data_IF_037530114062
#
_entry.id   IF_037530114062
#
_cell.length_a   1.000
_cell.length_b   1.000
_cell.length_c   1.000
_cell.angle_alpha   90.00
_cell.angle_beta   90.00
_cell.angle_gamma   90.00
#
_symmetry.space_group_name_H-M   'P 1'
#
loop_
_entity.id
_entity.type
_entity.pdbx_description
1 polymer ?
#
# COMPACT_ATOMS: atom_id res chain seq x y z
N UNK A 1 27.14 29.22 39.45
CA UNK A 1 27.57 28.54 38.42
C UNK A 1 26.33 27.96 37.56
N UNK A 2 25.94 28.58 36.23
CA UNK A 2 25.11 28.11 35.34
C UNK A 2 24.80 26.79 35.01
N UNK A 3 23.83 26.38 34.89
CA UNK A 3 23.82 24.87 34.60
C UNK A 3 23.85 24.94 33.25
N UNK A 4 24.89 24.07 32.25
CA UNK A 4 24.17 23.94 30.83
C UNK A 4 22.80 23.99 30.43
N UNK A 5 22.59 24.76 29.55
CA UNK A 5 20.94 24.72 28.91
C UNK A 5 21.05 23.14 27.58
N UNK A 6 19.83 22.78 28.37
CA UNK A 6 19.56 21.66 27.43
C UNK A 6 19.17 21.68 26.26
N UNK A 7 19.80 22.83 25.39
CA UNK A 7 19.71 23.14 24.07
C UNK A 7 20.50 23.08 23.07
N UNK A 8 22.31 22.38 23.73
CA UNK A 8 22.91 22.09 22.64
C UNK A 8 22.88 20.42 22.67
N UNK A 9 22.12 20.00 23.44
CA UNK A 9 21.79 18.24 22.76
C UNK A 9 21.05 18.61 21.38
N UNK A 10 22.45 17.80 20.66
CA UNK A 10 22.04 17.75 18.82
C UNK A 10 20.84 16.68 18.23
N UNK A 11 20.58 15.66 19.63
CA UNK A 11 19.47 15.16 19.18
C UNK A 11 18.28 15.85 19.43
N UNK A 12 18.16 16.06 17.94
CA UNK A 12 16.46 16.47 17.42
C UNK A 12 15.30 15.44 18.08
N UNK A 13 14.45 16.65 19.15
CA UNK A 13 13.67 16.04 19.50
C UNK A 13 12.40 15.56 18.59
N UNK A 14 12.06 14.25 18.45
CA UNK A 14 10.96 13.89 17.81
C UNK A 14 9.91 14.32 18.78
N UNK A 15 8.91 14.63 17.87
CA UNK A 15 7.41 14.85 18.61
C UNK A 15 6.46 13.37 19.40
N UNK A 16 7.13 12.26 18.57
CA UNK A 16 6.43 10.72 18.80
C UNK A 16 8.30 10.00 19.24
N UNK A 17 8.58 9.46 20.45
CA UNK A 17 9.45 8.73 20.95
C UNK A 17 9.66 7.59 19.01
N UNK A 18 10.85 7.44 18.44
CA UNK A 18 11.02 6.47 17.71
C UNK A 18 10.87 4.97 18.07
N UNK A 19 10.24 4.08 17.59
CA UNK A 19 9.72 2.96 17.94
C UNK A 19 11.31 2.07 18.26
N UNK A 20 11.19 1.35 18.81
CA UNK A 20 12.68 0.45 19.36
C UNK A 20 13.43 -0.10 18.14
N UNK A 21 13.25 -0.64 17.49
CA UNK A 21 14.00 -0.89 16.63
C UNK A 21 14.75 0.32 16.04
N UNK A 22 13.72 1.46 15.81
CA UNK A 22 14.33 2.82 14.73
C UNK A 22 15.79 2.96 15.69
N UNK A 23 15.09 3.26 17.06
CA UNK A 23 16.35 3.45 17.79
C UNK A 23 17.52 2.68 18.37
N UNK A 24 17.54 1.59 17.94
CA UNK A 24 18.58 0.74 17.82
C UNK A 24 19.56 0.85 16.74
N UNK A 25 18.48 1.36 15.83
CA UNK A 25 19.51 1.31 14.38
C UNK A 25 20.25 2.76 14.33
N UNK A 26 19.68 3.75 15.06
CA UNK A 26 19.78 5.16 15.15
C UNK A 26 20.93 5.20 15.81
N UNK A 27 20.68 4.57 16.98
CA UNK A 27 22.18 4.49 17.68
C UNK A 27 23.48 3.78 17.66
N UNK A 28 23.02 2.55 16.84
CA UNK A 28 24.41 1.96 15.89
C UNK A 28 24.82 2.64 15.55
N UNK A 29 24.32 3.76 14.49
CA UNK A 29 24.81 5.24 13.73
C UNK A 29 25.64 5.83 13.81
N UNK A 30 24.95 6.40 15.60
CA UNK A 30 25.34 7.28 16.02
C UNK A 30 26.96 6.66 16.68
N UNK A 31 27.34 5.57 17.19
CA UNK A 31 28.26 4.80 17.72
C UNK A 31 29.12 4.46 16.36
N UNK A 32 28.93 4.43 14.95
CA UNK A 32 29.71 4.25 14.41
C UNK A 32 30.44 5.46 14.08
N UNK A 33 29.64 6.42 14.10
CA UNK A 33 29.90 7.83 13.00
C UNK A 33 30.87 8.19 14.48
N UNK A 34 30.86 8.31 16.10
CA UNK A 34 31.38 8.89 16.71
C UNK A 34 32.99 7.47 16.51
N UNK A 35 32.83 6.05 16.61
CA UNK A 35 34.42 5.58 16.46
C UNK A 35 34.99 6.01 15.11
N UNK A 36 34.29 6.45 14.00
CA UNK A 36 34.84 7.30 12.75
C UNK A 36 35.54 8.34 12.64
N UNK A 37 35.43 8.90 14.23
CA UNK A 37 35.85 10.19 14.23
C UNK A 37 36.78 10.33 15.08
N UNK A 38 36.35 9.46 16.32
CA UNK A 38 38.11 8.84 17.09
C UNK A 38 39.04 8.61 16.36
N UNK A 39 38.64 7.49 14.93
CA UNK A 39 40.30 6.94 14.28
C UNK A 39 40.21 8.21 13.46
N UNK A 40 39.78 9.31 12.90
CA UNK A 40 40.52 10.61 12.43
C UNK A 40 41.22 11.35 13.39
N UNK A 41 40.57 11.43 14.63
CA UNK A 41 41.79 12.25 15.49
C UNK A 41 43.11 11.18 15.78
N UNK A 42 42.95 10.33 16.41
CA UNK A 42 43.72 9.61 16.46
C UNK A 42 45.26 9.21 15.63
N UNK A 43 44.68 9.06 14.43
CA UNK A 43 45.38 9.05 12.95
C UNK A 43 46.30 10.58 12.79
N UNK A 44 45.35 11.15 12.75
CA UNK A 44 46.15 12.74 13.09
C UNK A 44 46.73 13.39 13.98
N UNK A 45 47.11 12.54 14.55
CA UNK A 45 47.82 13.12 15.94
C UNK A 45 49.53 12.38 16.09
N UNK A 46 49.04 11.64 15.01
CA UNK A 46 50.75 10.63 14.93
C UNK A 46 51.69 11.00 13.85
N UNK A 47 51.31 12.07 13.32
CA UNK A 47 51.73 12.76 11.92
C UNK A 47 52.87 13.95 12.20
N UNK A 48 52.76 14.49 13.21
CA UNK A 48 53.63 15.45 13.40
C UNK A 48 54.70 15.45 14.44
N UNK A 49 55.07 14.54 15.08
CA UNK A 49 56.67 13.94 15.51
C UNK A 49 57.56 13.31 15.09
N UNK A 50 58.05 13.41 13.45
CA UNK A 50 58.91 13.25 12.49
C UNK A 50 59.96 13.70 11.89
N UNK A 51 59.66 15.18 12.61
CA UNK A 51 60.96 15.57 11.59
C UNK A 51 61.80 16.66 12.54
N UNK A 52 62.81 16.17 13.25
CA UNK A 52 63.61 16.91 14.34
C UNK A 52 64.84 15.98 14.44
N UNK A 53 65.85 16.01 13.49
CA UNK A 53 67.43 15.97 13.38
C UNK A 53 68.32 15.05 14.65
N UNK A 54 69.45 14.89 14.40
CA UNK A 54 70.12 13.99 15.30
C UNK A 54 70.89 14.60 16.43
N UNK A 55 71.35 13.68 17.15
CA UNK A 55 72.62 13.88 18.30
C UNK A 55 72.73 14.32 19.67
N UNK A 56 73.33 14.00 20.57
CA UNK A 56 73.98 14.28 21.65
C UNK A 56 74.45 12.80 22.61
N UNK A 57 75.70 12.09 22.84
CA UNK A 57 76.02 10.90 23.43
C UNK A 57 75.54 11.16 24.83
N UNK A 58 75.71 10.22 25.48
CA UNK A 58 75.94 10.19 27.30
C UNK A 58 74.89 10.50 28.38
N UNK A 59 74.82 10.35 29.55
CA UNK A 59 75.43 9.08 30.38
C UNK A 59 74.82 8.55 30.74
N UNK A 60 74.84 6.66 31.22
CA UNK A 60 74.22 6.31 32.16
C UNK A 60 73.96 6.87 33.37
N UNK A 61 72.89 6.49 33.86
CA UNK A 61 72.03 7.06 35.38
C UNK A 61 70.37 6.35 35.52
N UNK A 62 70.17 5.53 36.32
CA UNK A 62 69.11 5.00 37.03
C UNK A 62 67.78 4.72 36.49
N UNK A 63 67.97 3.15 36.23
CA UNK A 63 66.44 2.88 35.72
C UNK A 63 64.86 3.68 36.39
N UNK A 64 64.06 4.63 35.57
CA UNK A 64 62.74 5.20 36.63
C UNK A 64 61.74 3.67 35.63
N UNK A 65 61.14 3.26 37.13
CA UNK A 65 60.23 2.08 36.64
C UNK A 65 59.26 2.79 35.35
N UNK A 66 59.14 1.42 34.62
CA UNK A 66 58.47 1.58 33.55
C UNK A 66 57.13 2.21 33.68
N UNK A 67 56.11 3.40 33.10
CA UNK A 67 55.34 4.00 32.93
C UNK A 67 54.26 2.79 33.14
N UNK A 68 53.22 3.35 34.13
CA UNK A 68 52.15 1.68 34.40
C UNK A 68 51.76 1.74 32.43
N UNK A 69 51.90 0.67 32.48
CA UNK A 69 51.30 0.34 30.84
C UNK A 69 49.80 0.47 31.37
N UNK A 70 49.23 1.52 30.47
CA UNK A 70 47.55 1.71 30.48
C UNK A 70 46.90 0.52 30.16
N UNK A 71 46.38 -0.16 31.06
CA UNK A 71 45.42 -1.69 30.66
C UNK A 71 44.37 -0.67 29.88
N UNK A 72 44.63 -1.40 28.35
CA UNK A 72 43.26 -1.20 27.54
C UNK A 72 42.67 -1.68 27.83
N UNK A 73 41.38 -1.22 28.13
CA UNK A 73 39.95 -2.00 28.21
C UNK A 73 40.02 -3.47 27.32
N UNK A 74 39.54 -4.32 27.65
CA UNK A 74 39.53 -5.40 27.48
C UNK A 74 38.31 -5.28 26.25
N UNK A 75 38.19 -4.34 25.41
CA UNK A 75 37.19 -4.13 24.38
C UNK A 75 36.94 -5.72 23.27
N UNK A 76 36.58 -6.54 23.93
CA UNK A 76 36.17 -7.67 22.75
C UNK A 76 36.45 -7.36 21.41
N UNK A 77 37.56 -7.35 20.61
CA UNK A 77 37.36 -7.30 18.95
C UNK A 77 36.28 -7.44 18.18
N UNK A 78 35.39 -8.38 18.37
CA UNK A 78 34.02 -8.46 18.02
C UNK A 78 33.07 -7.84 18.33
N UNK A 79 33.15 -6.76 19.54
CA UNK A 79 31.81 -6.06 19.98
C UNK A 79 32.03 -5.00 18.44
N UNK A 80 31.63 -4.69 17.56
CA UNK A 80 31.19 -4.23 16.91
C UNK A 80 29.57 -3.69 16.91
N UNK A 81 29.54 -2.18 17.10
CA UNK A 81 27.99 -1.29 16.77
C UNK A 81 27.35 -2.47 16.39
N UNK A 82 27.25 -2.71 14.79
CA UNK A 82 26.34 -3.59 14.34
C UNK A 82 25.84 -5.04 14.82
N UNK A 83 27.19 -5.67 15.42
CA UNK A 83 26.16 -6.66 16.11
C UNK A 83 25.53 -6.62 17.48
N UNK A 84 25.53 -5.45 18.33
CA UNK A 84 25.37 -4.95 19.66
C UNK A 84 23.84 -4.77 19.05
N UNK A 85 23.64 -4.49 17.73
CA UNK A 85 22.34 -3.56 16.88
C UNK A 85 21.88 -5.09 16.58
N UNK A 86 22.41 -6.09 16.19
CA UNK A 86 21.88 -6.97 15.46
C UNK A 86 20.94 -7.83 16.79
N UNK A 87 21.77 -8.22 17.71
CA UNK A 87 21.33 -8.58 19.37
C UNK A 87 20.41 -7.82 19.56
N UNK A 88 20.52 -6.63 19.87
CA UNK A 88 19.16 -5.90 20.47
C UNK A 88 18.36 -6.09 19.62
N UNK A 89 18.46 -5.78 18.02
CA UNK A 89 16.98 -6.21 17.87
C UNK A 89 16.47 -7.65 17.48
N UNK A 90 17.17 -8.25 17.53
CA UNK A 90 16.48 -9.65 18.12
C UNK A 90 15.29 -10.01 19.15
N UNK A 91 15.47 -9.05 20.22
CA UNK A 91 14.64 -8.94 21.09
C UNK A 91 13.69 -7.74 21.08
N UNK A 92 13.12 -7.07 19.74
CA UNK A 92 12.38 -6.37 19.44
C UNK A 92 10.98 -7.10 18.80
N UNK A 93 10.21 -6.40 17.96
CA UNK A 93 9.50 -6.67 17.72
C UNK A 93 9.84 -6.69 15.78
N UNK A 94 10.63 -6.51 15.94
CA UNK A 94 11.46 -6.88 14.12
C UNK A 94 12.43 -8.06 14.16
N UNK A 95 12.41 -8.70 15.31
CA UNK A 95 12.96 -10.19 15.62
C UNK A 95 13.11 -10.93 13.73
N UNK A 96 11.97 -10.62 13.80
CA UNK A 96 11.76 -11.82 12.35
C UNK A 96 12.04 -11.08 10.94
N UNK A 97 12.72 -10.13 10.97
CA UNK A 97 13.90 -9.70 9.86
C UNK A 97 15.12 -10.49 10.09
N UNK A 98 15.55 -10.91 11.21
CA UNK A 98 16.81 -11.63 11.39
C UNK A 98 16.77 -12.89 11.48
N UNK A 99 15.56 -13.53 11.93
CA UNK A 99 15.19 -15.05 11.95
C UNK A 99 15.23 -15.32 10.33
N UNK A 100 16.13 -16.62 10.22
CA UNK A 100 16.15 -17.64 8.79
C UNK A 100 14.56 -18.26 8.46
N UNK A 101 13.56 -18.45 10.00
CA UNK A 101 12.34 -18.62 9.19
C UNK A 101 11.68 -17.52 8.88
N UNK A 102 10.85 -18.26 7.33
CA UNK A 102 10.11 -17.83 6.53
C UNK A 102 8.61 -16.65 8.31
N UNK A 103 8.50 -15.53 7.39
CA UNK A 103 7.52 -14.75 7.61
C UNK A 103 5.96 -15.59 7.51
N UNK A 104 5.20 -15.69 8.94
CA UNK A 104 4.29 -15.83 9.00
C UNK A 104 3.52 -15.14 9.20
N UNK A 105 1.99 -15.75 9.24
CA UNK A 105 1.14 -14.76 9.54
C UNK A 105 0.73 -13.98 10.42
N UNK A 106 1.49 -14.32 11.60
CA UNK A 106 1.63 -14.27 13.05
C UNK A 106 2.45 -13.00 13.23
N UNK A 107 2.89 -12.33 12.49
CA UNK A 107 4.40 -11.78 12.57
C UNK A 107 3.96 -10.56 12.05
N UNK A 108 4.32 -9.37 13.29
CA UNK A 108 3.53 -8.19 13.41
C UNK A 108 4.38 -7.68 12.85
N UNK A 109 4.44 -6.72 11.83
CA UNK A 109 4.87 -5.97 11.30
C UNK A 109 5.07 -4.68 12.32
N UNK A 110 5.81 -3.85 12.28
CA UNK A 110 6.01 -2.57 12.66
C UNK A 110 4.67 -1.84 12.13
N UNK A 111 3.58 -0.91 12.57
CA UNK A 111 2.99 -0.31 12.56
C UNK A 111 3.48 0.86 11.52
N UNK A 112 3.30 1.48 10.77
CA UNK A 112 3.59 2.89 10.30
C UNK A 112 2.26 3.89 10.17
N UNK A 113 2.41 4.72 11.34
CA UNK A 113 1.76 5.69 12.11
C UNK A 113 1.77 6.99 10.64
N UNK A 114 0.36 6.99 10.16
CA UNK A 114 0.25 8.35 9.46
C UNK A 114 -0.03 9.55 10.00
N UNK A 115 0.39 10.58 9.75
CA UNK A 115 0.04 11.51 10.59
C UNK A 115 -1.00 12.07 9.88
N UNK A 116 -1.68 13.31 10.16
CA UNK A 116 -2.86 13.85 9.44
C UNK A 116 -2.12 15.28 8.78
N UNK A 117 -2.01 15.27 7.61
CA UNK A 117 -1.36 16.02 6.99
C UNK A 117 -2.92 17.66 6.60
N UNK A 118 -2.49 18.88 6.88
CA UNK A 118 -3.54 19.74 6.79
C UNK A 118 -3.57 20.08 5.61
N UNK A 119 -4.75 20.11 5.23
CA UNK A 119 -5.26 20.45 3.76
C UNK A 119 -4.29 21.79 2.96
N UNK A 120 -3.78 21.98 2.05
CA UNK A 120 -2.93 23.09 1.61
C UNK A 120 -4.28 23.99 1.28
N UNK A 121 -3.43 25.38 2.46
CA UNK A 121 -4.88 26.25 2.56
C UNK A 121 -3.85 27.27 1.86
N UNK A 122 -4.34 28.19 1.14
CA UNK A 122 -3.56 29.44 -0.07
C UNK A 122 -4.25 30.14 0.98
N UNK A 123 -4.03 30.74 2.00
CA UNK A 123 -4.26 31.70 2.99
C UNK A 123 -3.17 32.68 2.39
N UNK A 124 -3.98 33.93 2.59
CA UNK A 124 -3.01 35.31 2.41
C UNK A 124 -2.44 35.84 0.80
N UNK A 125 -2.72 34.89 0.26
CA UNK A 125 -2.68 34.65 -1.90
C UNK A 125 -2.62 36.85 -1.79
N UNK A 126 -3.13 37.55 -1.36
CA UNK A 126 -3.78 38.64 -1.36
C UNK A 126 -2.99 39.57 -1.38
N UNK A 127 -2.16 38.98 -0.05
CA UNK A 127 -0.74 40.02 0.64
C UNK A 127 0.43 40.01 -0.42
N UNK A 128 0.78 38.62 -0.99
CA UNK A 128 1.85 38.43 -1.57
C UNK A 128 1.43 39.52 -2.57
N UNK A 129 0.51 39.53 -3.55
CA UNK A 129 -0.07 40.04 -4.78
C UNK A 129 0.25 41.64 -4.57
N UNK A 130 0.39 42.38 -3.59
CA UNK A 130 0.50 43.58 -2.99
C UNK A 130 1.31 44.36 -3.66
N UNK A 131 1.41 45.04 -4.06
CA UNK A 131 3.18 46.23 -4.64
C UNK A 131 3.97 46.69 -3.71
N UNK A 132 4.97 46.31 -3.59
CA UNK A 132 5.47 46.74 -2.23
C UNK A 132 5.91 48.22 -1.83
N UNK A 133 5.40 49.20 -0.85
CA UNK A 133 6.10 50.23 -1.13
C UNK A 133 7.60 50.93 -0.99
N UNK A 134 8.56 49.85 -0.50
CA UNK A 134 9.87 49.99 -0.34
C UNK A 134 10.83 49.14 -0.85
N UNK A 135 12.05 49.21 -0.82
CA UNK A 135 12.69 48.22 -1.11
C UNK A 135 13.05 46.64 0.02
N UNK A 136 12.86 46.94 0.74
CA UNK A 136 12.86 45.94 2.08
C UNK A 136 11.90 45.45 1.80
N UNK A 137 10.46 45.92 1.81
CA UNK A 137 9.15 44.77 1.29
C UNK A 137 9.21 44.11 0.36
N UNK A 138 9.85 44.66 -0.58
CA UNK A 138 10.31 44.02 -1.77
C UNK A 138 11.03 42.89 -1.56
N UNK A 139 12.26 42.77 -0.93
CA UNK A 139 13.20 41.57 -0.49
C UNK A 139 12.30 40.47 0.30
N UNK A 140 11.69 41.21 1.11
CA UNK A 140 10.40 40.11 2.29
C UNK A 140 10.06 39.74 1.79
N UNK A 141 9.15 40.19 0.71
CA UNK A 141 8.51 39.69 -0.29
C UNK A 141 8.96 38.43 -1.28
N UNK A 142 10.27 38.80 -1.36
CA UNK A 142 10.92 37.57 -2.15
C UNK A 142 11.18 36.41 -1.65
N UNK A 143 11.94 36.84 -0.20
CA UNK A 143 12.29 35.49 0.82
C UNK A 143 10.85 34.74 0.88
N UNK A 144 9.81 35.17 1.48
CA UNK A 144 8.25 34.96 1.56
C UNK A 144 8.12 33.87 0.77
N UNK A 145 8.13 34.10 -0.40
CA UNK A 145 7.25 33.27 -1.74
C UNK A 145 8.76 32.08 -1.57
N UNK A 146 9.49 32.41 -1.60
CA UNK A 146 10.45 31.69 -1.66
C UNK A 146 10.51 30.36 -0.80
N UNK A 147 10.36 30.89 0.62
CA UNK A 147 9.88 30.21 2.04
C UNK A 147 8.82 29.14 1.80
N UNK A 148 7.52 29.40 1.09
CA UNK A 148 6.65 29.02 0.84
C UNK A 148 6.72 28.08 -0.30
N UNK A 149 7.16 28.47 -1.53
CA UNK A 149 7.59 27.39 -2.05
C UNK A 149 8.52 26.10 -1.68
N UNK A 150 9.16 26.44 -1.11
CA UNK A 150 10.33 25.30 -0.20
C UNK A 150 9.10 24.68 0.40
N UNK A 151 8.02 25.36 1.25
CA UNK A 151 7.21 24.44 2.16
C UNK A 151 6.11 23.71 1.35
N UNK A 152 5.63 24.35 0.64
CA UNK A 152 4.61 23.63 -0.32
C UNK A 152 5.28 22.23 -1.39
N UNK A 153 6.54 22.37 -1.39
CA UNK A 153 7.54 21.36 -2.26
C UNK A 153 7.81 20.27 -0.75
N UNK A 154 7.71 20.55 0.35
CA UNK A 154 8.43 19.61 1.53
C UNK A 154 6.74 18.96 1.78
N UNK A 155 5.75 19.92 2.34
CA UNK A 155 4.53 19.47 2.15
C UNK A 155 4.18 18.23 0.89
N UNK A 156 4.46 18.24 -0.01
CA UNK A 156 3.80 17.68 -1.42
C UNK A 156 4.86 16.19 -1.21
N UNK A 157 6.19 16.37 -0.85
CA UNK A 157 6.79 14.98 -0.94
C UNK A 157 6.82 14.35 0.45
N UNK A 158 6.19 15.23 1.59
CA UNK A 158 5.57 14.46 3.10
C UNK A 158 4.16 13.76 2.24
N UNK A 159 3.17 14.36 1.55
CA UNK A 159 2.01 13.82 1.05
C UNK A 159 2.48 12.08 0.16
N UNK A 160 3.24 12.47 -0.61
CA UNK A 160 3.73 11.06 -1.18
C UNK A 160 4.28 10.13 -0.77
N UNK A 161 5.26 10.30 0.62
CA UNK A 161 5.40 9.31 1.13
C UNK A 161 4.63 8.75 2.01
N UNK A 162 3.73 9.70 2.56
CA UNK A 162 2.22 9.01 3.80
C UNK A 162 1.35 7.72 2.36
N UNK A 163 1.79 8.50 1.02
CA UNK A 163 0.47 7.77 0.44
C UNK A 163 0.81 6.61 0.19
N UNK A 164 2.65 6.81 -0.05
CA UNK A 164 3.15 5.18 -0.45
C UNK A 164 3.38 4.26 1.24
N UNK A 165 3.16 4.95 2.13
CA UNK A 165 3.18 4.38 3.22
C UNK A 165 1.81 3.31 3.39
N UNK A 166 0.62 4.49 3.18
CA UNK A 166 -0.82 3.88 3.10
C UNK A 166 -1.04 2.95 2.10
N UNK A 167 -0.24 2.51 1.10
CA UNK A 167 -0.33 1.58 0.07
C UNK A 167 0.33 0.11 0.49
N UNK A 168 1.56 0.83 1.02
CA UNK A 168 2.76 -0.53 1.54
C UNK A 168 1.35 -0.81 2.66
N UNK A 169 1.40 -0.37 3.97
CA UNK A 169 0.45 -0.90 4.73
C UNK A 169 -0.92 -2.10 4.01
N UNK A 170 -1.95 -1.51 2.92
CA UNK A 170 -2.58 -2.40 2.61
C UNK A 170 -2.11 -3.31 1.66
N UNK A 171 -0.99 -3.62 0.82
CA UNK A 171 -0.24 -4.70 0.23
C UNK A 171 0.14 -5.27 1.43
N UNK A 172 0.69 -5.02 2.33
CA UNK A 172 0.89 -5.88 3.62
C UNK A 172 -0.22 -6.85 4.22
N UNK A 173 -1.19 -6.21 4.26
CA UNK A 173 -2.34 -6.68 4.94
C UNK A 173 -2.86 -7.89 4.10
N UNK A 174 -2.92 -7.45 2.86
CA UNK A 174 -3.40 -8.25 1.55
C UNK A 174 -2.45 -10.02 1.62
N UNK A 175 -1.49 -9.30 1.71
CA UNK A 175 0.14 -10.60 1.60
C UNK A 175 -0.27 -11.65 3.19
N UNK A 176 -0.90 -10.76 4.10
CA UNK A 176 -0.83 -11.56 5.27
C UNK A 176 -1.97 -12.28 5.15
N UNK A 177 -3.40 -11.72 4.87
CA UNK A 177 -4.13 -12.27 4.59
C UNK A 177 -4.32 -13.65 3.47
N UNK A 178 -3.44 -13.50 2.64
CA UNK A 178 -2.83 -14.76 1.70
C UNK A 178 -1.83 -15.60 2.71
N UNK A 179 -1.04 -15.24 2.90
CA UNK A 179 -0.45 -15.97 4.12
C UNK A 179 -1.14 -17.06 5.14
N UNK A 180 -2.29 -16.09 5.85
CA UNK A 180 -2.74 -16.70 6.49
C UNK A 180 -3.95 -18.19 6.00
N UNK A 181 -4.14 -17.82 4.93
CA UNK A 181 -5.50 -18.70 3.97
C UNK A 181 -4.53 -19.79 4.06
N UNK A 182 -3.09 -19.37 3.38
CA UNK A 182 -2.41 -20.79 2.97
C UNK A 182 -2.02 -21.61 4.04
N UNK A 183 -1.95 -21.12 5.18
CA UNK A 183 -1.58 -21.73 7.07
C UNK A 183 -2.68 -21.82 7.04
N UNK A 184 -3.84 -21.89 7.51
CA UNK A 184 -5.42 -22.36 7.39
C UNK A 184 -5.26 -23.74 6.06
N UNK A 185 -4.90 -23.20 5.16
CA UNK A 185 -5.34 -24.53 4.07
C UNK A 185 -4.29 -25.40 4.29
N UNK A 186 -3.34 -25.12 4.36
CA UNK A 186 -2.09 -26.46 4.83
C UNK A 186 -2.34 -27.21 6.31
N UNK A 187 -2.62 -26.52 7.34
CA UNK A 187 -2.97 -27.31 8.48
C UNK A 187 -4.58 -28.01 8.29
N UNK A 188 -5.68 -27.21 7.64
CA UNK A 188 -6.47 -27.87 6.93
C UNK A 188 -6.60 -28.91 6.67
N UNK A 189 -5.23 -29.04 5.02
CA UNK A 189 -5.67 -30.21 4.43
C UNK A 189 -5.01 -31.62 4.85
N UNK A 190 -4.52 -31.41 6.29
CA UNK A 190 -3.76 -32.53 6.88
C UNK A 190 -5.22 -33.05 7.78
N UNK A 191 -5.84 -32.64 7.93
CA UNK A 191 -7.54 -33.01 8.28
C UNK A 191 -8.71 -33.35 7.63
N UNK A 192 -8.85 -33.14 6.40
CA UNK A 192 -9.93 -32.80 5.37
C UNK A 192 -9.59 -34.41 4.53
N UNK A 193 -10.57 -35.45 5.20
CA UNK A 193 -10.50 -36.69 4.56
C UNK A 193 -9.66 -38.02 5.16
N UNK A 194 -9.29 -37.71 6.52
CA UNK A 194 -8.79 -39.03 7.73
C UNK A 194 -9.69 -39.23 8.63
N UNK A 195 -10.28 -40.13 8.73
CA UNK A 195 -11.20 -40.63 9.77
C UNK A 195 -10.29 -40.67 10.94
N UNK A 196 -9.06 -40.47 10.96
CA UNK A 196 -8.64 -40.42 12.49
C UNK A 196 -8.03 -38.84 12.43
N UNK A 197 -8.10 -38.10 12.69
CA UNK A 197 -7.72 -36.73 13.16
C UNK A 197 -6.22 -36.10 13.32
N UNK A 198 -5.62 -37.11 14.08
CA UNK A 198 -5.00 -36.97 15.46
C UNK A 198 -3.86 -37.65 15.57
N UNK A 199 -3.44 -38.13 14.07
CA UNK A 199 -2.12 -38.86 13.82
C UNK A 199 -1.56 -40.16 14.19
N UNK A 200 -1.80 -40.09 15.45
CA UNK A 200 -2.10 -41.44 16.59
C UNK A 200 -2.49 -42.42 15.97
N UNK A 201 -1.81 -43.74 15.70
CA UNK A 201 -2.13 -45.18 16.32
C UNK A 201 -3.23 -45.41 17.13
N UNK A 202 -4.55 -45.39 16.76
CA UNK A 202 -5.50 -46.10 18.17
C UNK A 202 -6.03 -47.33 17.92
N UNK A 203 -5.84 -48.20 19.33
CA UNK A 203 -6.58 -49.45 18.47
C UNK A 203 -8.05 -48.99 18.71
N UNK A 204 -8.44 -49.09 17.50
CA UNK A 204 -10.26 -49.17 17.48
C UNK A 204 -10.44 -50.57 17.64
N UNK A 205 -11.73 -50.68 18.71
CA UNK A 205 -11.90 -51.88 18.71
C UNK A 205 -13.29 -52.06 17.66
N UNK A 206 -13.06 -52.93 16.93
CA UNK A 206 -13.85 -53.10 15.28
C UNK A 206 -15.42 -53.06 15.51
N UNK A 207 -16.26 -52.56 16.20
CA UNK A 207 -17.59 -51.72 16.62
C UNK A 207 -17.22 -50.22 16.45
N UNK A 208 -16.74 -49.85 16.78
CA UNK A 208 -16.17 -48.19 17.22
C UNK A 208 -15.21 -48.04 15.70
N UNK A 209 -14.81 -48.65 14.97
CA UNK A 209 -14.13 -48.58 13.51
C UNK A 209 -15.33 -48.55 12.29
N UNK A 210 -16.57 -49.25 12.41
CA UNK A 210 -17.74 -49.13 11.86
C UNK A 210 -18.07 -48.51 11.93
N UNK A 211 -18.61 -48.14 13.43
CA UNK A 211 -19.10 -46.77 13.30
C UNK A 211 -18.65 -45.51 13.53
N UNK A 212 -17.87 -45.44 13.07
CA UNK A 212 -16.80 -44.01 12.69
C UNK A 212 -17.05 -44.12 11.15
N UNK A 213 -17.03 -45.21 10.62
CA UNK A 213 -16.84 -45.34 9.06
C UNK A 213 -18.15 -44.64 8.60
N UNK A 214 -19.22 -45.37 9.47
CA UNK A 214 -20.84 -45.42 8.93
C UNK A 214 -21.14 -43.57 9.43
N UNK A 215 -21.09 -43.14 9.97
CA UNK A 215 -20.97 -41.76 10.27
C UNK A 215 -20.12 -40.55 9.03
N UNK A 216 -18.51 -41.24 8.71
CA UNK A 216 -18.25 -40.73 7.26
C UNK A 216 -18.52 -40.81 6.39
N UNK A 217 -19.34 -41.83 6.03
CA UNK A 217 -20.15 -42.12 4.86
C UNK A 217 -21.13 -41.16 4.57
N UNK A 218 -22.08 -40.91 6.02
CA UNK A 218 -23.53 -40.43 6.27
C UNK A 218 -23.18 -39.07 5.60
N UNK A 219 -21.84 -38.37 6.38
CA UNK A 219 -21.62 -36.93 7.07
C UNK A 219 -20.71 -36.39 5.05
N UNK A 220 -20.54 -37.54 4.46
CA UNK A 220 -19.93 -37.37 3.07
C UNK A 220 -20.89 -37.68 1.85
N UNK A 221 -21.87 -38.40 2.27
CA UNK A 221 -23.35 -37.84 1.65
C UNK A 221 -24.14 -36.71 1.51
N UNK A 222 -24.47 -35.84 2.83
CA UNK A 222 -24.86 -35.13 2.97
C UNK A 222 -24.27 -34.16 2.92
N UNK A 223 -22.62 -34.19 2.69
CA UNK A 223 -22.08 -32.95 2.08
C UNK A 223 -22.31 -32.65 0.61
N UNK A 224 -21.97 -34.15 -0.06
CA UNK A 224 -22.28 -34.23 -1.56
C UNK A 224 -23.32 -33.72 -2.28
N UNK A 225 -24.81 -33.90 -1.54
CA UNK A 225 -25.91 -33.56 -1.41
C UNK A 225 -26.41 -31.92 -1.44
N UNK A 226 -25.75 -31.68 -0.21
CA UNK A 226 -25.62 -29.80 -0.44
C UNK A 226 -25.30 -29.26 -1.37
N UNK A 227 -23.87 -29.68 -1.87
CA UNK A 227 -23.12 -28.90 -2.87
C UNK A 227 -24.31 -29.41 -4.00
N UNK A 228 -24.51 -30.16 -4.56
CA UNK A 228 -25.36 -30.29 -5.70
C UNK A 228 -26.79 -29.24 -5.89
N UNK A 229 -27.47 -29.33 -4.11
CA UNK A 229 -28.17 -28.36 -4.00
C UNK A 229 -27.63 -26.76 -4.50
N UNK A 230 -26.50 -26.28 -3.84
CA UNK A 230 -25.91 -25.16 -4.08
C UNK A 230 -25.70 -24.87 -5.16
N UNK A 231 -25.20 -25.82 -5.99
CA UNK A 231 -25.15 -25.86 -7.81
C UNK A 231 -26.26 -25.45 -8.59
N UNK A 232 -27.11 -26.23 -8.36
CA UNK A 232 -28.53 -25.84 -8.93
C UNK A 232 -29.26 -24.98 -8.73
N UNK A 233 -29.17 -23.99 -7.48
CA UNK A 233 -29.84 -22.64 -6.87
C UNK A 233 -28.85 -21.40 -7.41
N UNK A 234 -27.75 -21.97 -7.60
CA UNK A 234 -26.48 -21.17 -8.23
C UNK A 234 -26.75 -21.06 -9.62
N UNK A 235 -27.03 -21.86 -10.27
CA UNK A 235 -27.42 -22.26 -11.71
C UNK A 235 -28.65 -21.34 -12.52
N UNK A 236 -29.73 -21.74 -11.22
CA UNK A 236 -31.08 -21.10 -11.36
C UNK A 236 -31.04 -19.36 -11.30
N UNK A 237 -29.87 -18.84 -10.45
CA UNK A 237 -30.09 -17.78 -9.99
C UNK A 237 -29.32 -17.58 -11.46
N UNK A 238 -28.38 -18.03 -11.78
CA UNK A 238 -27.53 -17.39 -13.08
C UNK A 238 -28.60 -17.00 -14.18
N UNK A 239 -29.30 -18.14 -14.45
CA UNK A 239 -30.52 -17.99 -15.69
C UNK A 239 -31.44 -17.07 -15.57
N UNK A 240 -32.12 -16.64 -14.33
CA UNK A 240 -33.04 -15.63 -13.98
C UNK A 240 -31.97 -14.40 -14.25
N UNK A 241 -30.92 -14.38 -14.01
CA UNK A 241 -29.93 -13.13 -13.96
C UNK A 241 -29.65 -12.54 -15.57
N UNK A 242 -29.17 -14.08 -16.64
CA UNK A 242 -29.18 -13.46 -17.59
C UNK A 242 -30.16 -13.05 -18.34
N UNK A 243 -31.62 -13.74 -18.03
CA UNK A 243 -32.84 -13.40 -18.31
C UNK A 243 -33.05 -11.68 -18.12
N UNK A 244 -33.02 -11.74 -16.82
CA UNK A 244 -33.46 -10.06 -16.58
C UNK A 244 -32.64 -9.17 -17.00
N UNK A 245 -30.57 -9.19 -17.36
CA UNK A 245 -30.68 -9.03 -18.68
C UNK A 245 -30.80 -8.46 -19.66
N UNK A 246 -31.17 -9.56 -20.37
CA UNK A 246 -32.10 -9.69 -21.83
C UNK A 246 -33.40 -8.53 -21.80
N UNK A 247 -33.75 -8.58 -20.59
CA UNK A 247 -35.23 -7.90 -20.90
C UNK A 247 -34.91 -6.13 -20.53
N UNK A 248 -34.01 -6.19 -19.85
CA UNK A 248 -33.87 -4.72 -19.24
C UNK A 248 -33.16 -4.03 -20.40
N UNK A 249 -32.15 -4.66 -21.63
CA UNK A 249 -31.46 -4.65 -23.14
C UNK A 249 -32.33 -3.94 -23.69
N UNK A 250 -33.20 -4.94 -24.03
CA UNK A 250 -34.31 -4.51 -24.68
C UNK A 250 -35.41 -3.40 -24.27
N UNK A 251 -35.52 -3.30 -23.01
CA UNK A 251 -36.32 -2.24 -22.25
C UNK A 251 -35.31 -0.76 -22.55
N UNK A 252 -34.32 -0.86 -22.54
CA UNK A 252 -33.03 0.45 -22.63
C UNK A 252 -32.94 0.73 -24.17
N UNK A 253 -33.40 -0.27 -25.07
CA UNK A 253 -32.88 -0.09 -26.46
C UNK A 253 -34.35 0.81 -27.00
N UNK A 254 -35.49 0.58 -26.46
CA UNK A 254 -36.52 1.28 -26.51
C UNK A 254 -36.71 2.59 -25.95
N UNK A 255 -36.39 2.61 -24.62
CA UNK A 255 -36.08 3.79 -24.21
C UNK A 255 -35.25 5.21 -24.88
N UNK A 256 -34.11 4.31 -25.44
CA UNK A 256 -33.03 5.29 -26.27
C UNK A 256 -33.57 5.57 -27.76
N UNK A 257 -35.00 4.92 -28.37
CA UNK A 257 -35.51 4.88 -29.82
C UNK A 257 -36.81 6.31 -29.24
N UNK A 258 -37.28 6.51 -28.10
CA UNK A 258 -38.52 7.00 -27.03
C UNK A 258 -37.64 8.50 -27.29
N UNK A 259 -36.58 8.48 -26.75
CA UNK A 259 -35.83 9.57 -26.58
C UNK A 259 -35.00 10.33 -28.09
N UNK A 260 -34.80 9.36 -29.04
CA UNK A 260 -34.48 10.26 -30.26
C UNK A 260 -35.21 10.75 -31.19
N UNK A 261 -36.96 10.21 -30.88
CA UNK A 261 -38.00 10.59 -31.54
C UNK A 261 -38.47 12.09 -30.95
N UNK A 262 -38.19 11.91 -28.77
CA UNK A 262 -38.73 13.00 -28.66
C UNK A 262 -37.99 14.43 -28.88
N UNK A 263 -36.24 13.81 -28.98
CA UNK A 263 -35.01 14.41 -29.86
C UNK A 263 -35.35 15.35 -31.06
N UNK A 264 -36.19 14.65 -31.93
CA UNK A 264 -36.76 14.98 -33.33
C UNK A 264 -37.92 15.81 -32.75
N UNK A 265 -38.85 15.63 -32.29
CA UNK A 265 -39.55 16.50 -32.31
C UNK A 265 -39.20 17.38 -31.24
N UNK A 266 -38.38 17.58 -30.59
CA UNK A 266 -38.48 18.91 -30.08
C UNK A 266 -37.73 20.18 -30.58
N UNK A 267 -36.76 19.47 -32.05
CA UNK A 267 -36.12 20.15 -32.91
C UNK A 267 -37.03 20.71 -33.92
N UNK A 268 -37.76 19.98 -34.20
CA UNK A 268 -38.88 20.70 -35.33
C UNK A 268 -39.97 21.67 -34.28
N UNK A 269 -40.48 21.34 -33.19
CA UNK A 269 -40.94 22.43 -32.27
C UNK A 269 -40.24 23.97 -32.08
N UNK A 270 -38.67 23.90 -32.14
CA UNK A 270 -37.81 24.76 -31.53
C UNK A 270 -37.48 25.27 -32.92
N UNK A 271 -37.86 24.94 -33.83
CA UNK A 271 -37.64 25.57 -35.62
C UNK A 271 -39.05 26.30 -35.73
N UNK A 272 -40.11 25.67 -35.58
CA UNK A 272 -41.36 26.70 -35.49
C UNK A 272 -41.70 27.72 -34.54
N UNK A 273 -41.23 27.57 -33.08
CA UNK A 273 -41.06 29.02 -32.15
C UNK A 273 -40.47 29.79 -32.38
N UNK A 274 -39.00 29.72 -32.82
CA UNK A 274 -37.73 30.59 -33.70
C UNK A 274 -38.81 31.28 -35.03
N UNK A 275 -39.20 30.24 -35.82
CA UNK A 275 -40.15 30.71 -37.07
C UNK A 275 -41.23 32.50 -35.97
N UNK A 276 -41.77 31.29 -35.61
CA UNK A 276 -43.39 32.41 -34.93
C UNK A 276 -42.95 33.44 -34.06
N UNK A 277 -41.34 33.00 -33.25
CA UNK A 277 -40.83 34.84 -32.94
C UNK A 277 -40.63 35.46 -33.74
N UNK A 278 -39.84 35.10 -34.89
CA UNK A 278 -39.63 36.02 -35.92
C UNK A 278 -40.91 36.61 -36.94
N UNK A 279 -41.83 35.88 -36.32
CA UNK A 279 -43.39 36.66 -36.95
C UNK A 279 -44.22 37.01 -36.06
N UNK A 280 -43.64 37.29 -34.80
CA UNK A 280 -44.26 38.14 -33.98
C UNK A 280 -45.18 37.45 -33.32
N UNK A 281 -45.90 35.96 -33.30
CA UNK A 281 -46.79 35.07 -33.37
C UNK A 281 -46.81 34.29 -32.03
N UNK A 282 -47.18 33.34 -31.44
CA UNK A 282 -47.23 33.02 -30.51
C UNK A 282 -47.27 31.10 -31.17
N UNK A 283 -46.01 30.13 -30.64
CA UNK A 283 -45.69 28.87 -31.29
C UNK A 283 -47.42 28.32 -31.07
N UNK A 284 -47.89 27.04 -32.61
CA UNK A 284 -49.13 26.75 -32.88
C UNK A 284 -49.39 25.59 -31.57
N UNK A 285 -48.07 24.93 -31.03
CA UNK A 285 -48.27 23.90 -30.02
C UNK A 285 -46.95 24.24 -28.88
N UNK A 286 -47.69 22.98 -27.47
CA UNK A 286 -46.84 23.23 -26.88
C UNK A 286 -45.57 22.24 -27.00
N UNK A 287 -45.01 22.67 -25.87
CA UNK A 287 -43.41 21.86 -26.08
C UNK A 287 -43.50 20.49 -26.03
N UNK A 288 -43.00 19.33 -26.61
CA UNK A 288 -43.22 18.16 -26.23
C UNK A 288 -42.09 17.39 -24.86
N UNK A 289 -43.96 16.98 -24.12
CA UNK A 289 -42.89 16.18 -22.71
C UNK A 289 -42.64 15.06 -22.77
N UNK A 290 -41.50 14.63 -22.14
CA UNK A 290 -40.68 13.09 -21.74
C UNK A 290 -41.72 12.28 -20.60
N UNK A 291 -42.57 13.08 -19.99
CA UNK A 291 -43.34 12.33 -18.80
C UNK A 291 -43.91 11.15 -18.83
N UNK A 292 -43.90 10.04 -18.63
CA UNK A 292 -44.39 9.22 -19.02
C UNK A 292 -44.09 8.35 -20.04
N UNK A 293 -43.04 8.87 -21.00
CA UNK A 293 -43.06 7.34 -22.30
C UNK A 293 -41.95 6.57 -21.66
N UNK A 294 -41.06 7.50 -20.93
CA UNK A 294 -39.92 6.04 -20.82
C UNK A 294 -40.36 5.01 -19.94
N UNK A 295 -40.15 4.13 -19.98
CA UNK A 295 -40.11 2.61 -19.02
C UNK A 295 -39.58 3.28 -17.93
N UNK A 296 -40.30 2.70 -16.77
CA UNK A 296 -39.22 2.47 -15.64
C UNK A 296 -38.19 1.02 -15.45
N UNK A 297 -37.32 1.29 -14.71
CA UNK A 297 -36.17 0.13 -14.70
C UNK A 297 -36.82 -0.93 -14.09
N UNK A 298 -36.44 -2.49 -15.07
CA UNK A 298 -37.08 -3.41 -14.42
C UNK A 298 -36.21 -3.94 -12.75
N UNK A 299 -37.38 -4.15 -11.63
CA UNK A 299 -36.47 -4.49 -10.87
C UNK A 299 -35.89 -6.01 -10.81
N UNK A 300 -34.46 -5.79 -10.89
CA UNK A 300 -33.42 -6.57 -10.35
C UNK A 300 -34.06 -7.77 -9.72
N UNK A 301 -34.04 -9.12 -10.20
CA UNK A 301 -34.43 -10.17 -9.55
C UNK A 301 -33.80 -9.77 -8.02
N UNK A 302 -34.56 -9.86 -6.90
CA UNK A 302 -33.81 -9.81 -5.85
C UNK A 302 -32.68 -10.83 -5.55
N UNK A 303 -32.26 -10.72 -4.49
CA UNK A 303 -31.57 -11.65 -3.97
C UNK A 303 -32.58 -11.55 -2.28
N UNK A 304 -33.36 -12.93 -2.00
CA UNK A 304 -33.67 -12.73 -1.12
C UNK A 304 -32.40 -13.65 -0.30
N UNK A 305 -32.18 -12.44 0.53
CA UNK A 305 -30.93 -12.48 1.58
C UNK A 305 -32.20 -13.50 2.70
N UNK A 306 -31.96 -14.69 2.66
CA UNK A 306 -32.00 -15.88 3.96
C UNK A 306 -32.00 -14.65 4.87
N UNK A 307 -32.68 -14.43 5.63
CA UNK A 307 -32.34 -13.49 7.12
C UNK A 307 -31.35 -14.62 8.04
N UNK A 308 -29.97 -14.73 7.89
CA UNK A 308 -29.53 -15.16 8.08
C UNK A 308 -27.99 -15.72 7.63
N UNK A 309 -28.01 -15.60 6.57
CA UNK A 309 -26.45 -15.67 5.65
C UNK A 309 -26.16 -14.30 5.38
N UNK A 310 -25.14 -13.97 6.19
CA UNK A 310 -23.94 -13.29 5.68
C UNK A 310 -23.27 -13.23 4.36
N UNK A 311 -23.61 -12.49 3.64
CA UNK A 311 -22.78 -12.62 2.35
C UNK A 311 -21.81 -12.54 2.13
N UNK A 312 -20.83 -13.59 2.29
CA UNK A 312 -19.81 -13.64 1.99
C UNK A 312 -19.94 -13.72 0.47
N UNK A 313 -19.59 -12.45 -0.23
CA UNK A 313 -19.62 -12.21 -1.61
C UNK A 313 -18.56 -13.12 -2.01
N UNK A 314 -19.17 -13.56 -3.48
CA UNK A 314 -18.63 -14.37 -4.57
C UNK A 314 -17.16 -14.55 -4.17
N UNK A 315 -16.18 -14.54 -3.27
CA UNK A 315 -14.74 -14.37 -3.82
C UNK A 315 -15.24 -15.33 -4.96
N UNK A 316 -14.28 -14.79 -6.04
CA UNK A 316 -14.22 -15.60 -7.66
C UNK A 316 -12.89 -16.07 -7.29
N UNK A 317 -13.24 -17.42 -6.83
CA UNK A 317 -12.90 -18.79 -6.52
C UNK A 317 -12.63 -19.21 -8.15
N UNK A 318 -11.81 -18.78 -8.92
CA UNK A 318 -11.03 -19.06 -9.86
C UNK A 318 -10.81 -20.85 -8.85
N UNK A 319 -11.91 -21.53 -9.02
CA UNK A 319 -11.35 -23.10 -9.02
C UNK A 319 -10.55 -23.43 -10.24
N UNK A 320 -9.01 -23.05 -10.43
CA UNK A 320 -8.29 -23.72 -10.70
C UNK A 320 -8.26 -24.72 -10.31
N UNK A 321 -9.09 -26.02 -10.86
CA UNK A 321 -8.71 -27.05 -11.54
C UNK A 321 -7.89 -26.92 -12.51
N UNK A 322 -6.09 -27.34 -12.02
CA UNK A 322 -5.44 -27.36 -12.88
C UNK A 322 -5.43 -29.03 -13.38
N UNK A 323 -5.65 -29.56 -14.22
CA UNK A 323 -5.85 -30.98 -14.53
C UNK A 323 -4.00 -30.70 -14.97
N UNK A 324 -3.09 -31.60 -14.39
CA UNK A 324 -1.58 -31.68 -14.57
C UNK A 324 -1.27 -32.88 -16.10
N UNK A 325 -0.09 -31.91 -16.49
CA UNK A 325 0.80 -33.43 -17.47
C UNK A 325 0.17 -32.24 -18.93
N UNK A 326 0.76 -31.19 -19.01
CA UNK A 326 1.05 -30.96 -20.38
C UNK A 326 2.53 -31.08 -20.85
N UNK A 327 3.35 -31.84 -21.16
CA UNK A 327 4.64 -31.96 -21.54
C UNK A 327 5.19 -31.04 -22.62
N UNK A 328 6.29 -30.40 -22.26
CA UNK A 328 6.56 -29.25 -23.32
C UNK A 328 6.98 -29.55 -24.67
N UNK A 329 6.52 -28.74 -25.19
CA UNK A 329 7.46 -27.76 -26.75
C UNK A 329 7.11 -26.69 -26.46
N UNK A 330 8.28 -25.76 -26.74
CA UNK A 330 8.65 -24.30 -26.65
C UNK A 330 8.60 -23.90 -27.84
N UNK A 331 7.25 -22.97 -28.11
CA UNK A 331 7.19 -21.75 -29.01
C UNK A 331 8.29 -21.00 -29.24
N UNK A 332 9.12 -20.47 -29.25
CA UNK A 332 9.52 -19.12 -29.35
C UNK A 332 9.11 -18.73 -30.87
N UNK A 333 7.64 -17.42 -30.04
CA UNK A 333 7.17 -16.52 -30.90
C UNK A 333 7.66 -15.34 -30.59
N UNK A 334 8.52 -14.60 -31.02
CA UNK A 334 8.76 -13.32 -31.27
C UNK A 334 8.08 -12.28 -31.85
N UNK A 335 6.77 -12.03 -31.27
CA UNK A 335 6.29 -10.45 -31.75
C UNK A 335 6.60 -9.50 -31.56
N UNK A 336 7.46 -9.29 -32.14
CA UNK A 336 7.90 -7.65 -32.83
C UNK A 336 6.29 -6.93 -32.68
N UNK A 337 5.96 -6.05 -32.32
CA UNK A 337 5.21 -5.05 -32.25
C UNK A 337 6.12 -3.48 -32.55
N UNK A 338 5.74 -3.59 -33.72
CA UNK A 338 6.32 -2.31 -34.69
C UNK A 338 5.66 -0.97 -33.88
N UNK A 339 6.70 0.14 -33.52
CA UNK A 339 6.62 1.55 -33.23
C UNK A 339 5.85 2.03 -34.45
N UNK A 340 4.27 2.34 -34.48
CA UNK A 340 3.87 3.50 -35.68
C UNK A 340 3.85 5.19 -34.92
N UNK A 341 4.99 5.78 -35.43
CA UNK A 341 5.12 6.99 -35.56
C UNK A 341 4.10 7.33 -36.26
N UNK A 342 3.00 8.57 -36.08
CA UNK A 342 2.80 9.74 -36.48
C UNK A 342 2.76 11.04 -35.90
N UNK A 343 3.42 11.88 -36.09
CA UNK A 343 3.21 12.42 -37.25
C UNK A 343 2.50 13.81 -36.73
N UNK A 344 2.83 14.74 -36.34
CA UNK A 344 2.85 16.29 -36.42
C UNK A 344 1.86 16.75 -36.71
N UNK A 345 0.98 17.65 -36.36
CA UNK A 345 1.63 19.34 -36.80
C UNK A 345 0.19 19.65 -37.16
N UNK A 346 -0.16 20.94 -36.84
CA UNK A 346 -1.49 21.34 -37.04
C UNK A 346 -1.98 22.81 -36.03
N UNK A 347 -1.16 23.81 -36.33
CA UNK A 347 -1.40 24.94 -35.38
C UNK A 347 -2.71 25.51 -36.18
N UNK A 348 -3.71 26.13 -35.64
CA UNK A 348 -4.58 26.59 -36.30
C UNK A 348 -5.24 27.95 -34.91
N UNK A 349 -4.69 28.86 -34.49
CA UNK A 349 -4.75 29.81 -33.35
C UNK A 349 -5.38 31.01 -34.82
N UNK A 350 -6.43 31.24 -35.01
CA UNK A 350 -6.54 32.26 -35.95
C UNK A 350 -7.39 33.75 -34.78
N UNK A 351 -6.81 34.98 -34.65
CA UNK A 351 -7.11 36.06 -34.01
C UNK A 351 -8.53 36.49 -34.00
N UNK A 352 -9.31 36.96 -33.01
CA UNK A 352 -10.59 37.73 -33.58
C UNK A 352 -10.57 38.78 -32.74
#
# INVERSE_FOLDING_TARGET
MMAPSRETSVRGHLPLPPTTPVRVMTDMLYRARERAKKVRLDRGSESEEENGAPESPTPQGDNPSPPPRRRIPNVDPFDTPVRNAITSLQGTSSAFLFSSSPIRSSSDPPANPTIEISPEKSEDVFLLEREPATVLEGELQIALKKALEKNITQKRQMIAMQSALVLNGTYVDLVRGQLEAQEKKKSRGNKKGRLVSDGMPRLLTARDFVQRVTEFERDTAEKAEALKQRKATREERSEALKDWKALDEKQKARNKEIRLEHATRVLEWEAERDLAKQQHRRPGWKKPSIKGLLFSPLPKPGYAVEPGEKTVEPDSDDDGIDPGEGDGKGSDSDSSSSSSSSEDGGSNGSDN
#
